data_IF_568164379321
#
_entry.id   IF_568164379321
#
_cell.length_a   1.000
_cell.length_b   1.000
_cell.length_c   1.000
_cell.angle_alpha   90.00
_cell.angle_beta   90.00
_cell.angle_gamma   90.00
#
_symmetry.space_group_name_H-M   'P 1'
#
loop_
_entity.id
_entity.type
_entity.pdbx_description
1 polymer ?
#
# COMPACT_ATOMS: atom_id res chain seq x y z
N UNK A 1 -25.26 7.64 -12.52
CA UNK A 1 -24.04 6.96 -12.02
C UNK A 1 -24.07 7.51 -11.19
N UNK A 2 -24.31 7.41 -9.96
CA UNK A 2 -24.19 8.13 -8.48
C UNK A 2 -23.20 7.58 -6.97
N UNK A 3 -22.55 8.40 -7.26
CA UNK A 3 -20.83 8.10 -6.06
C UNK A 3 -21.21 8.24 -4.67
N UNK A 4 -22.26 9.19 -4.91
CA UNK A 4 -22.75 9.44 -3.55
C UNK A 4 -22.84 8.84 -1.76
N UNK A 5 -23.02 7.00 -2.39
CA UNK A 5 -23.02 5.98 -0.95
C UNK A 5 -21.97 5.68 -0.02
N UNK A 6 -20.91 6.49 -0.36
CA UNK A 6 -19.48 5.89 0.71
C UNK A 6 -19.81 7.13 1.89
N UNK A 7 -19.43 6.90 2.69
CA UNK A 7 -19.47 8.30 3.92
C UNK A 7 -18.15 8.68 4.06
N UNK A 8 -17.26 8.84 3.10
CA UNK A 8 -15.92 9.30 3.45
C UNK A 8 -15.51 9.86 2.19
N UNK A 9 -15.34 11.24 1.74
CA UNK A 9 -14.97 11.67 0.59
C UNK A 9 -13.25 11.42 0.73
N UNK A 10 -12.96 10.64 -0.04
CA UNK A 10 -11.74 10.46 0.20
C UNK A 10 -10.90 11.78 -1.25
N UNK A 11 -10.31 12.33 -0.43
CA UNK A 11 -9.00 13.70 -1.36
C UNK A 11 -9.16 13.00 -2.68
N UNK A 12 -8.90 13.48 -3.86
CA UNK A 12 -8.43 13.06 -5.53
C UNK A 12 -7.00 12.94 -5.51
N UNK A 13 -6.54 12.89 -4.15
CA UNK A 13 -4.99 12.41 -4.30
C UNK A 13 -4.47 11.08 -3.52
N UNK A 14 -5.75 10.10 -3.40
CA UNK A 14 -5.71 9.04 -2.69
C UNK A 14 -4.94 7.94 -3.20
N UNK A 15 -3.62 8.47 -4.12
CA UNK A 15 -3.04 7.09 -4.90
C UNK A 15 -1.60 6.86 -3.91
N UNK A 16 -1.71 8.11 -2.71
CA UNK A 16 -0.42 7.79 -1.71
C UNK A 16 -0.97 7.16 -0.32
N UNK A 17 -2.39 6.60 -0.08
CA UNK A 17 -2.77 6.23 0.86
C UNK A 17 -2.60 4.68 1.30
N UNK A 18 -2.23 4.33 0.61
CA UNK A 18 -1.54 2.71 1.08
C UNK A 18 -0.73 2.32 0.27
N UNK A 19 0.36 2.83 1.70
CA UNK A 19 1.83 2.15 1.67
C UNK A 19 1.59 0.51 1.69
N UNK A 20 1.19 0.06 1.97
CA UNK A 20 0.89 -1.19 1.92
C UNK A 20 0.88 -1.65 0.78
N UNK A 21 -0.39 -1.07 -0.50
CA UNK A 21 0.17 -1.31 -2.14
C UNK A 21 1.30 -0.94 -2.79
N UNK A 22 1.65 0.45 -2.34
CA UNK A 22 3.29 0.59 -2.62
C UNK A 22 4.29 -0.71 -2.30
N UNK A 23 4.56 -0.73 -0.75
CA UNK A 23 5.45 -1.26 -0.53
C UNK A 23 5.01 -3.42 -1.00
N UNK A 24 3.65 -3.88 -0.76
CA UNK A 24 3.57 -4.73 -1.20
C UNK A 24 3.49 -4.97 -2.89
N UNK A 25 3.52 -4.35 -3.75
CA UNK A 25 3.83 -4.48 -4.99
C UNK A 25 4.95 -4.25 -5.61
N UNK A 26 5.40 -3.02 -4.71
CA UNK A 26 6.87 -2.90 -5.24
C UNK A 26 8.05 -4.24 -4.94
N UNK A 27 7.62 -4.97 -3.37
CA UNK A 27 8.36 -5.88 -3.24
C UNK A 27 7.95 -7.20 -4.07
N UNK A 28 6.77 -7.54 -4.41
CA UNK A 28 6.05 -8.49 -5.06
C UNK A 28 6.70 -8.39 -6.80
N UNK A 29 7.01 -6.77 -7.63
CA UNK A 29 7.19 -6.92 -8.60
C UNK A 29 9.13 -6.42 -8.87
N UNK A 30 9.77 -6.35 -7.42
CA UNK A 30 11.08 -7.05 -7.15
C UNK A 30 11.58 -8.52 -7.35
N UNK A 31 10.50 -9.38 -6.92
CA UNK A 31 10.42 -10.71 -7.01
C UNK A 31 10.38 -11.37 -8.02
N UNK A 32 9.17 -11.30 -8.95
CA UNK A 32 8.71 -11.02 -9.92
C UNK A 32 9.66 -11.00 -11.11
N UNK A 33 10.25 -9.75 -10.80
CA UNK A 33 11.29 -9.67 -12.26
C UNK A 33 12.29 -9.61 -11.65
N UNK A 34 12.93 -10.37 -10.83
CA UNK A 34 14.18 -10.46 -10.87
C UNK A 34 15.17 -11.09 -11.35
N UNK A 35 14.22 -11.80 -12.49
CA UNK A 35 15.03 -12.55 -13.60
C UNK A 35 14.09 -13.28 -14.94
N UNK A 36 14.25 -13.39 -16.10
CA UNK A 36 14.11 -13.73 -17.17
C UNK A 36 12.55 -14.42 -17.10
N UNK A 37 11.68 -13.70 -17.52
CA UNK A 37 10.11 -14.73 -17.49
C UNK A 37 9.93 -15.44 -18.48
N UNK A 38 10.25 -16.57 -19.15
CA UNK A 38 9.83 -17.63 -20.17
C UNK A 38 8.81 -17.81 -20.58
N UNK A 39 7.62 -17.59 -19.68
CA UNK A 39 6.22 -18.17 -20.50
C UNK A 39 5.12 -18.01 -19.26
N UNK A 40 4.18 -17.85 -19.44
CA UNK A 40 2.97 -17.45 -18.37
C UNK A 40 2.53 -18.46 -17.00
N UNK A 41 3.49 -19.76 -17.59
CA UNK A 41 3.13 -20.75 -16.07
C UNK A 41 4.47 -20.32 -15.13
N UNK A 42 5.96 -19.62 -15.83
CA UNK A 42 6.50 -19.46 -15.07
C UNK A 42 6.11 -18.19 -13.91
N UNK A 43 5.59 -17.07 -15.23
CA UNK A 43 5.14 -15.76 -14.07
C UNK A 43 4.02 -16.54 -13.08
N UNK A 44 3.23 -17.51 -13.29
CA UNK A 44 2.11 -17.36 -12.17
C UNK A 44 2.76 -18.26 -10.85
N UNK A 45 3.91 -18.97 -11.20
CA UNK A 45 5.05 -19.54 -10.19
C UNK A 45 5.93 -18.78 -9.40
N UNK A 46 6.32 -17.91 -10.34
CA UNK A 46 6.93 -16.53 -9.45
C UNK A 46 5.84 -15.22 -8.51
N UNK A 47 4.75 -15.46 -8.60
CA UNK A 47 3.43 -14.81 -8.29
C UNK A 47 3.24 -15.49 -7.19
N UNK A 48 2.80 -16.55 -6.91
CA UNK A 48 2.51 -17.45 -5.82
C UNK A 48 4.01 -17.40 -4.97
N UNK A 49 5.17 -17.89 -5.58
CA UNK A 49 6.41 -17.98 -4.66
C UNK A 49 6.83 -16.56 -4.13
N UNK A 50 6.32 -15.28 -4.74
CA UNK A 50 6.76 -13.88 -4.11
C UNK A 50 5.78 -13.79 -2.85
N UNK A 51 4.39 -14.01 -2.96
CA UNK A 51 3.34 -13.78 -1.96
C UNK A 51 3.66 -14.83 -0.79
N UNK A 52 4.16 -16.25 -1.20
CA UNK A 52 4.54 -16.96 -0.12
C UNK A 52 5.95 -16.29 0.96
N UNK A 53 6.40 -15.93 0.08
CA UNK A 53 7.95 -14.92 0.94
C UNK A 53 7.62 -13.99 1.81
N UNK A 54 6.13 -13.10 1.39
CA UNK A 54 5.74 -12.03 2.20
C UNK A 54 5.31 -12.86 3.59
N UNK A 55 5.89 -12.03 5.03
CA UNK A 55 5.67 -12.67 6.37
C UNK A 55 5.22 -11.81 7.31
N UNK A 56 4.69 -12.55 8.01
CA UNK A 56 3.53 -11.40 8.87
C UNK A 56 4.15 -10.40 9.29
N UNK A 57 5.79 -10.01 9.81
CA UNK A 57 6.30 -9.00 10.30
C UNK A 57 6.36 -7.70 9.28
N UNK A 58 6.91 -8.23 8.00
CA UNK A 58 6.33 -7.54 6.76
C UNK A 58 5.35 -6.59 6.93
N UNK A 59 4.04 -7.48 6.67
CA UNK A 59 2.87 -6.63 7.21
C UNK A 59 2.40 -5.58 8.06
N UNK A 60 3.43 -6.29 9.51
CA UNK A 60 2.94 -5.33 11.09
C UNK A 60 3.82 -4.22 10.81
N UNK A 61 5.42 -4.36 10.20
CA UNK A 61 6.14 -3.26 9.74
C UNK A 61 4.96 -1.95 8.55
N UNK A 62 4.65 -2.86 7.63
CA UNK A 62 3.90 -1.77 6.62
C UNK A 62 2.80 -0.53 7.39
N UNK A 63 1.78 -1.56 8.49
CA UNK A 63 0.94 -1.45 8.92
C UNK A 63 1.48 -0.02 9.94
N UNK A 64 2.25 -0.21 10.88
CA UNK A 64 2.92 0.56 11.53
C UNK A 64 3.32 1.34 11.17
N UNK A 65 3.75 1.95 9.65
CA UNK A 65 4.05 2.97 9.01
C UNK A 65 2.82 3.55 8.34
N UNK A 66 2.05 2.90 8.20
CA UNK A 66 0.56 3.34 7.77
C UNK A 66 0.60 4.64 9.10
N UNK A 67 0.01 3.63 10.11
CA UNK A 67 -0.20 4.59 11.53
C UNK A 67 0.41 5.32 11.76
N UNK A 68 1.69 5.27 11.44
CA UNK A 68 2.95 6.60 11.80
C UNK A 68 2.09 7.68 10.73
N UNK A 69 2.16 7.74 10.11
CA UNK A 69 1.73 8.33 8.45
C UNK A 69 0.73 8.83 9.21
N UNK A 70 -0.62 8.06 9.68
CA UNK A 70 -2.00 8.90 10.05
C UNK A 70 -1.65 9.55 11.05
N UNK A 71 -1.03 9.16 12.70
CA UNK A 71 -0.78 10.25 13.09
C UNK A 71 -0.03 11.19 13.16
N UNK A 72 1.03 11.05 12.13
CA UNK A 72 1.53 12.58 11.64
C UNK A 72 0.71 13.37 10.90
N UNK A 73 -0.36 12.78 10.42
CA UNK A 73 -1.16 13.64 9.20
C UNK A 73 -2.46 14.09 10.21
N UNK A 74 -2.93 13.28 11.31
CA UNK A 74 -3.65 13.81 12.02
C UNK A 74 -3.00 15.21 12.85
N UNK A 75 -1.92 14.94 13.66
CA UNK A 75 -1.25 15.83 14.19
C UNK A 75 -1.05 17.09 13.34
N UNK A 76 -1.23 17.26 11.63
CA UNK A 76 -0.73 18.22 10.84
C UNK A 76 -1.99 18.78 10.32
N UNK A 77 -3.03 18.28 10.39
CA UNK A 77 -3.95 18.53 10.26
C UNK A 77 -5.09 19.35 11.70
N UNK A 78 -4.79 18.87 12.88
CA UNK A 78 -5.20 19.64 14.16
C UNK A 78 -4.27 21.01 14.09
N UNK A 79 -2.84 21.07 14.20
CA UNK A 79 -1.77 22.27 14.11
C UNK A 79 -2.86 23.16 12.78
N UNK A 80 -2.96 22.87 11.66
CA UNK A 80 -3.45 23.84 10.87
C UNK A 80 -4.88 24.19 11.38
N UNK A 81 -5.74 23.33 12.45
CA UNK A 81 -7.21 23.98 12.59
C UNK A 81 -6.89 24.80 13.61
N UNK A 82 -6.28 24.36 14.75
CA UNK A 82 -6.12 25.02 16.09
C UNK A 82 -5.07 26.64 15.86
N UNK A 83 -4.86 26.93 14.47
CA UNK A 83 -4.64 28.56 14.45
C UNK A 83 -5.30 29.84 13.96
N UNK A 84 -6.44 29.35 13.96
CA UNK A 84 -7.61 29.94 13.83
C UNK A 84 -8.45 30.68 14.83
#
# INVERSE_FOLDING_TARGET
MDWTRWPIPWPTQSLDLTPLDFFFWGYIKNIVYSGNITDISHLKHRIIAAIETVTPQMLHNTLREIDYRLDVCCATNVAHIETY
#
